data_IF_628537118927
#
_entry.id   IF_628537118927
#
_cell.length_a   1.000
_cell.length_b   1.000
_cell.length_c   1.000
_cell.angle_alpha   90.00
_cell.angle_beta   90.00
_cell.angle_gamma   90.00
#
_symmetry.space_group_name_H-M   'P 1'
#
loop_
_entity.id
_entity.type
_entity.pdbx_description
1 polymer ?
#
# COMPACT_ATOMS: atom_id res chain seq x y z
N UNK A 1 54.34 40.90 -21.65
CA UNK A 1 53.49 42.18 -20.71
C UNK A 1 52.70 42.80 -21.53
N UNK A 2 51.70 43.76 -21.53
CA UNK A 2 50.60 43.11 -20.67
C UNK A 2 49.28 43.36 -21.63
N UNK A 3 48.17 42.57 -20.88
CA UNK A 3 46.76 42.17 -21.59
C UNK A 3 46.13 43.54 -20.85
N UNK A 4 44.73 43.94 -20.87
CA UNK A 4 43.33 42.66 -21.02
C UNK A 4 41.93 43.09 -21.78
N UNK A 5 40.77 42.66 -22.24
CA UNK A 5 40.01 43.26 -21.77
C UNK A 5 38.78 41.95 -22.46
N UNK A 6 38.12 41.92 -21.84
CA UNK A 6 37.36 41.89 -20.90
C UNK A 6 35.66 41.06 -21.43
N UNK A 7 35.08 40.43 -20.74
CA UNK A 7 33.64 39.26 -21.34
C UNK A 7 32.28 40.36 -21.29
N UNK A 8 31.26 39.35 -21.84
CA UNK A 8 29.90 39.42 -21.82
C UNK A 8 29.76 38.37 -22.35
N UNK A 9 28.94 37.09 -22.22
CA UNK A 9 27.90 37.28 -20.60
C UNK A 9 26.48 37.34 -21.25
N UNK A 10 26.04 35.84 -21.82
CA UNK A 10 24.50 35.90 -21.73
C UNK A 10 24.36 34.40 -22.14
N UNK A 11 24.31 33.14 -21.12
CA UNK A 11 22.74 33.14 -20.54
C UNK A 11 21.81 33.10 -21.49
N UNK A 12 21.06 31.60 -21.25
CA UNK A 12 20.24 30.52 -20.48
C UNK A 12 19.37 30.78 -22.07
N UNK A 13 18.90 29.14 -22.12
CA UNK A 13 17.43 28.67 -23.09
C UNK A 13 17.77 26.85 -22.75
N UNK A 14 18.17 26.44 -21.97
CA UNK A 14 18.17 24.99 -21.78
C UNK A 14 16.43 24.89 -21.89
N UNK A 15 15.94 24.50 -22.72
CA UNK A 15 14.15 24.06 -23.43
C UNK A 15 14.32 22.85 -22.13
N UNK A 16 13.29 23.35 -20.80
CA UNK A 16 12.66 22.36 -20.12
C UNK A 16 11.74 21.40 -20.46
N UNK A 17 12.16 20.22 -21.09
CA UNK A 17 11.09 19.58 -21.57
C UNK A 17 10.47 19.56 -20.46
N UNK A 18 8.47 19.58 -20.52
CA UNK A 18 7.60 19.25 -19.68
C UNK A 18 7.47 18.01 -19.74
N UNK A 19 7.95 17.36 -18.34
CA UNK A 19 7.97 15.82 -17.52
C UNK A 19 6.40 15.60 -17.70
N UNK A 20 5.48 15.06 -19.15
CA UNK A 20 4.42 14.83 -19.40
C UNK A 20 4.43 13.49 -18.69
N UNK A 21 4.13 13.18 -17.40
CA UNK A 21 3.68 12.43 -16.40
C UNK A 21 2.69 12.01 -17.13
N UNK A 22 2.21 11.04 -18.44
CA UNK A 22 1.59 10.32 -18.55
C UNK A 22 0.71 9.34 -17.37
N UNK A 23 -0.44 10.34 -16.89
CA UNK A 23 -1.42 9.23 -16.40
C UNK A 23 -2.15 8.10 -17.09
N UNK A 24 -1.49 7.57 -17.60
CA UNK A 24 -1.80 6.01 -18.17
C UNK A 24 -0.59 5.02 -17.22
N UNK A 25 -1.34 4.12 -16.03
CA UNK A 25 -1.25 3.33 -15.50
C UNK A 25 -0.73 2.52 -16.44
N UNK A 26 0.63 2.51 -17.39
CA UNK A 26 0.91 1.50 -18.48
C UNK A 26 1.46 0.61 -17.36
N UNK A 27 1.11 -0.98 -17.62
CA UNK A 27 2.02 -1.89 -16.92
C UNK A 27 3.38 -2.21 -16.75
N UNK A 28 4.20 -2.50 -15.56
CA UNK A 28 5.63 -2.01 -15.28
C UNK A 28 5.87 -3.20 -15.08
N UNK A 29 6.71 -3.74 -15.96
CA UNK A 29 7.64 -4.65 -16.58
C UNK A 29 9.14 -4.86 -15.48
N UNK A 30 8.86 -6.05 -14.72
CA UNK A 30 10.46 -6.09 -14.23
C UNK A 30 11.18 -7.22 -15.14
N UNK A 31 12.49 -7.09 -14.90
CA UNK A 31 13.23 -7.93 -15.69
C UNK A 31 12.88 -9.11 -16.31
N UNK A 32 12.02 -9.91 -15.87
CA UNK A 32 11.62 -11.01 -16.15
C UNK A 32 10.16 -11.05 -17.29
N UNK A 33 9.53 -10.25 -17.32
CA UNK A 33 8.97 -10.61 -18.90
C UNK A 33 7.26 -11.26 -17.92
N UNK A 34 7.31 -10.98 -17.19
CA UNK A 34 6.07 -11.86 -16.32
C UNK A 34 5.25 -11.35 -16.42
N UNK A 35 3.66 -11.57 -17.05
CA UNK A 35 2.12 -10.41 -17.30
C UNK A 35 2.36 -10.64 -15.64
N UNK A 36 3.12 -9.81 -14.69
CA UNK A 36 2.13 -9.72 -13.22
C UNK A 36 0.41 -9.16 -13.25
N UNK A 37 -0.67 -10.42 -13.31
CA UNK A 37 -1.82 -9.69 -13.24
C UNK A 37 -1.97 -8.75 -12.43
N UNK A 38 -3.12 -7.86 -13.35
CA UNK A 38 -2.84 -6.13 -13.07
C UNK A 38 -3.34 -6.31 -10.66
N UNK A 39 -2.09 -5.37 -11.09
CA UNK A 39 -2.05 -4.70 -9.70
C UNK A 39 -2.29 -5.02 -8.57
N UNK A 40 -1.32 -6.41 -8.44
CA UNK A 40 -2.56 -7.25 -7.30
C UNK A 40 -1.92 -6.24 -5.57
N UNK A 41 -0.55 -5.60 -5.69
CA UNK A 41 -0.48 -4.58 -4.10
C UNK A 41 -0.91 -3.67 -4.42
N UNK A 42 -1.36 -3.44 -2.95
CA UNK A 42 -2.16 -2.39 -1.75
C UNK A 42 -0.68 -1.73 -1.25
N UNK A 43 -1.36 0.05 -2.11
CA UNK A 43 -0.02 0.70 -1.46
C UNK A 43 -0.74 1.62 -0.91
N UNK A 44 -0.38 1.87 0.62
CA UNK A 44 -0.74 2.65 1.93
C UNK A 44 0.26 4.00 1.94
N UNK A 45 -0.35 5.00 1.78
CA UNK A 45 -0.34 6.14 1.65
C UNK A 45 -0.17 6.86 2.86
N UNK A 46 0.72 7.88 3.68
CA UNK A 46 0.68 8.38 4.73
C UNK A 46 -0.47 9.67 4.75
N UNK A 47 -1.48 10.22 5.62
CA UNK A 47 -2.52 10.74 5.40
C UNK A 47 -1.77 12.45 5.89
N UNK A 48 -0.52 12.61 6.23
CA UNK A 48 -0.02 13.69 6.69
C UNK A 48 0.90 14.43 5.43
N UNK A 49 1.78 13.73 4.97
CA UNK A 49 2.15 13.72 3.62
C UNK A 49 2.21 12.76 1.87
N UNK A 50 1.23 12.36 1.96
CA UNK A 50 0.80 11.43 1.03
C UNK A 50 2.00 10.05 0.23
N UNK A 51 2.99 10.39 0.90
CA UNK A 51 4.29 9.40 0.49
C UNK A 51 3.83 7.92 0.92
N UNK A 52 4.76 6.56 -0.15
CA UNK A 52 3.76 5.61 0.13
C UNK A 52 4.49 4.77 1.78
N UNK A 53 4.02 4.41 2.23
CA UNK A 53 4.59 3.58 3.18
C UNK A 53 4.93 2.60 3.32
N UNK A 54 3.91 2.16 3.43
CA UNK A 54 3.23 0.29 3.15
C UNK A 54 3.13 -0.33 1.71
N UNK A 55 4.04 -1.48 0.97
CA UNK A 55 3.35 -2.13 -0.21
C UNK A 55 3.18 -3.55 0.82
N UNK A 56 1.68 -4.01 0.09
CA UNK A 56 1.40 -5.33 1.12
C UNK A 56 0.80 -5.84 -0.32
N UNK A 57 0.77 -7.17 -0.94
CA UNK A 57 -0.01 -8.10 -1.39
C UNK A 57 -1.36 -8.75 -0.92
N UNK A 58 -1.45 -8.44 0.62
CA UNK A 58 -2.94 -8.28 1.30
C UNK A 58 -4.00 -8.47 0.70
N UNK A 59 -5.27 -9.22 0.33
CA UNK A 59 -6.58 -8.29 0.25
C UNK A 59 -6.97 -8.11 1.52
N UNK A 60 -7.20 -6.48 0.44
CA UNK A 60 -7.90 -5.18 1.86
C UNK A 60 -9.34 -6.02 3.01
N UNK A 61 -10.06 -7.33 1.73
CA UNK A 61 -11.34 -7.74 2.86
C UNK A 61 -10.76 -8.27 3.56
N UNK A 62 -9.90 -9.12 3.61
CA UNK A 62 -9.69 -9.92 4.62
C UNK A 62 -8.79 -9.52 5.57
N UNK A 63 -8.12 -8.68 5.53
CA UNK A 63 -6.99 -8.07 6.49
C UNK A 63 -8.00 -7.82 8.10
N UNK A 64 -7.27 -8.80 8.91
CA UNK A 64 -7.69 -8.55 9.88
C UNK A 64 -7.46 -7.56 11.16
N UNK A 65 -8.66 -7.09 11.51
CA UNK A 65 -8.37 -5.40 12.15
C UNK A 65 -8.30 -5.60 14.11
N UNK A 66 -6.91 -5.19 14.43
CA UNK A 66 -7.29 -5.68 15.87
C UNK A 66 -8.49 -4.50 16.88
N UNK A 67 -9.46 -5.68 17.33
CA UNK A 67 -10.19 -4.83 18.58
C UNK A 67 -10.14 -3.51 19.43
N UNK A 68 -8.84 -3.30 19.99
CA UNK A 68 -8.30 -2.25 20.88
C UNK A 68 -7.81 -1.01 19.89
N UNK A 69 -7.31 -1.13 19.29
CA UNK A 69 -6.86 -0.09 18.45
C UNK A 69 -7.62 0.51 17.23
N UNK A 70 -8.19 -0.38 16.45
CA UNK A 70 -8.53 -0.46 14.94
C UNK A 70 -7.24 -0.86 13.93
N UNK A 71 -6.66 -0.81 14.76
CA UNK A 71 -4.67 -1.13 13.69
C UNK A 71 -5.06 -2.46 12.85
N UNK A 72 -4.58 -2.13 11.47
CA UNK A 72 -4.56 -3.46 10.84
C UNK A 72 -3.30 -4.42 10.82
N UNK A 73 -3.71 -5.49 10.94
CA UNK A 73 -2.72 -6.66 11.26
C UNK A 73 -2.20 -7.36 10.04
N UNK A 74 -1.09 -7.07 9.28
CA UNK A 74 -0.35 -7.52 8.19
C UNK A 74 0.65 -8.51 8.71
N UNK A 75 0.46 -9.89 8.52
CA UNK A 75 1.41 -11.14 8.80
C UNK A 75 2.39 -11.92 7.73
N UNK A 76 3.45 -11.17 8.16
CA UNK A 76 4.76 -11.70 6.72
C UNK A 76 4.80 -12.56 6.24
N UNK A 77 4.49 -13.89 7.33
CA UNK A 77 4.51 -14.82 7.04
C UNK A 77 3.50 -15.61 5.98
N UNK A 78 2.57 -14.68 5.54
CA UNK A 78 1.03 -14.99 4.77
C UNK A 78 1.36 -13.84 3.42
N UNK A 79 1.38 -12.76 3.86
CA UNK A 79 1.56 -11.67 2.79
C UNK A 79 3.26 -10.29 2.79
N UNK A 80 3.46 -11.19 1.89
CA UNK A 80 4.68 -9.95 1.14
C UNK A 80 4.34 -8.30 1.89
N UNK A 81 5.27 -7.86 2.48
CA UNK A 81 5.04 -6.48 3.38
C UNK A 81 6.52 -6.08 3.05
N UNK A 82 6.62 -4.65 2.18
CA UNK A 82 7.40 -3.61 1.80
C UNK A 82 7.32 -2.75 2.73
N UNK A 83 8.00 -2.42 3.91
CA UNK A 83 8.04 -1.25 4.19
C UNK A 83 8.75 0.02 4.14
N UNK A 84 8.54 1.25 3.65
CA UNK A 84 9.38 2.35 3.31
C UNK A 84 9.09 3.30 4.73
N UNK A 85 9.86 2.90 5.53
CA UNK A 85 9.48 3.56 6.98
C UNK A 85 10.79 3.90 7.61
N UNK A 86 11.62 4.73 8.58
CA UNK A 86 12.29 4.77 9.17
C UNK A 86 12.35 3.89 10.79
N UNK A 87 13.06 2.89 11.20
CA UNK A 87 12.83 1.98 12.49
C UNK A 87 13.12 3.75 13.14
N UNK A 88 12.15 3.35 14.40
CA UNK A 88 12.61 4.26 15.98
C UNK A 88 13.59 3.67 16.50
N UNK A 89 14.31 4.39 16.85
CA UNK A 89 15.71 3.37 17.73
C UNK A 89 14.86 3.36 19.62
N UNK A 90 14.15 2.70 19.71
CA UNK A 90 13.24 2.68 20.87
C UNK A 90 11.92 1.69 20.97
N UNK A 91 12.01 1.43 22.29
CA UNK A 91 10.83 0.21 22.34
C UNK A 91 9.64 1.40 23.17
N UNK A 92 8.76 1.89 22.97
CA UNK A 92 7.55 2.50 23.55
C UNK A 92 6.69 0.99 24.28
N UNK A 93 6.79 1.50 25.71
CA UNK A 93 5.92 1.02 26.95
C UNK A 93 4.40 1.49 26.81
N UNK A 94 3.38 1.06 26.54
CA UNK A 94 1.91 1.66 26.35
C UNK A 94 1.46 0.69 27.96
N UNK A 95 0.42 1.73 28.63
CA UNK A 95 -0.19 0.57 29.07
C UNK A 95 -1.79 0.60 29.04
N UNK A 96 -1.98 -0.75 28.85
CA UNK A 96 -3.46 -0.79 28.28
C UNK A 96 -3.86 -1.65 29.42
N UNK A 97 -5.57 -1.14 29.67
CA UNK A 97 -6.34 -1.84 30.91
C UNK A 97 -6.15 -3.56 30.81
N UNK A 98 -5.77 -4.28 30.17
CA UNK A 98 -5.00 -5.66 29.97
C UNK A 98 -3.85 -5.88 30.09
N UNK A 99 -3.25 -5.18 30.53
CA UNK A 99 -1.45 -5.24 30.37
C UNK A 99 -0.69 -4.50 30.25
N UNK A 100 0.88 -3.96 30.36
CA UNK A 100 1.92 -3.28 29.06
C UNK A 100 2.00 -4.17 27.86
N UNK A 101 2.05 -2.87 27.22
CA UNK A 101 2.60 -3.94 25.98
C UNK A 101 3.86 -3.26 25.38
N UNK A 102 4.96 -3.46 25.08
CA UNK A 102 6.16 -3.30 24.26
C UNK A 102 6.18 -2.79 22.83
N UNK A 103 5.76 -1.43 22.33
CA UNK A 103 5.62 -1.55 20.87
C UNK A 103 7.21 -0.64 20.45
N UNK A 104 7.43 -1.55 18.99
CA UNK A 104 8.63 -0.91 18.42
C UNK A 104 8.07 -0.23 16.92
N UNK A 105 7.89 1.55 17.26
CA UNK A 105 6.98 2.06 16.36
C UNK A 105 8.03 2.47 14.88
N UNK A 106 7.40 2.50 14.11
CA UNK A 106 7.97 2.79 12.55
C UNK A 106 7.24 4.45 12.37
N UNK A 107 8.18 5.25 11.83
CA UNK A 107 7.87 6.09 10.94
C UNK A 107 8.05 6.55 10.02
N UNK A 108 7.22 7.60 9.27
CA UNK A 108 7.46 7.60 8.02
C UNK A 108 8.65 8.13 7.45
N UNK A 109 9.28 7.94 6.43
CA UNK A 109 10.98 7.89 6.53
C UNK A 109 10.66 9.74 5.48
N UNK A 110 9.45 10.13 5.09
CA UNK A 110 9.62 11.67 4.36
C UNK A 110 8.97 12.87 5.73
N UNK A 111 8.24 12.78 6.63
CA UNK A 111 7.22 13.45 7.80
C UNK A 111 7.82 12.98 8.91
N UNK A 112 8.06 11.89 9.24
CA UNK A 112 8.58 11.51 10.64
C UNK A 112 6.90 10.79 11.42
N UNK A 113 6.16 10.68 10.93
CA UNK A 113 4.65 10.33 11.53
C UNK A 113 4.80 9.02 12.15
N UNK A 114 4.26 8.55 13.25
CA UNK A 114 4.18 7.15 13.44
C UNK A 114 3.02 6.75 12.51
N UNK A 115 3.30 5.46 11.98
CA UNK A 115 2.36 5.12 11.11
C UNK A 115 2.22 3.56 11.09
N UNK A 116 3.06 2.84 11.58
CA UNK A 116 3.15 1.39 12.00
C UNK A 116 3.76 0.83 13.04
N UNK A 117 3.85 -0.19 13.54
CA UNK A 117 4.22 -0.51 14.89
C UNK A 117 4.36 -2.00 15.08
N UNK A 118 5.35 -2.36 15.68
CA UNK A 118 5.46 -4.13 15.58
C UNK A 118 5.43 -4.31 17.50
N UNK A 119 4.75 -5.69 17.64
CA UNK A 119 5.30 -6.29 19.11
C UNK A 119 6.48 -6.87 19.78
N UNK A 120 7.17 -7.30 18.30
CA UNK A 120 8.39 -8.18 18.42
C UNK A 120 9.62 -7.00 18.27
N UNK A 121 10.94 -6.85 18.97
CA UNK A 121 11.44 -6.44 18.95
C UNK A 121 12.54 -6.87 17.35
N UNK A 122 13.32 -5.46 16.52
CA UNK A 122 13.31 -5.26 15.61
C UNK A 122 14.47 -6.45 15.26
N UNK A 123 15.04 -7.35 15.73
CA UNK A 123 16.13 -8.08 15.91
C UNK A 123 15.32 -9.31 15.19
N UNK A 124 14.08 -9.72 15.15
CA UNK A 124 13.59 -10.98 14.78
C UNK A 124 13.07 -10.81 13.45
N UNK A 125 12.74 -11.58 12.59
CA UNK A 125 11.74 -11.34 11.60
C UNK A 125 10.47 -10.91 11.78
N UNK A 126 10.27 -10.18 10.84
CA UNK A 126 9.09 -9.11 10.90
C UNK A 126 7.63 -9.94 11.21
N UNK A 127 7.65 -10.54 12.39
CA UNK A 127 5.90 -11.65 12.06
C UNK A 127 5.00 -10.94 11.77
N UNK A 128 4.66 -10.04 12.78
CA UNK A 128 3.29 -9.07 12.76
C UNK A 128 3.62 -7.65 12.93
N UNK A 129 2.61 -6.86 11.79
CA UNK A 129 2.93 -5.28 11.24
C UNK A 129 1.87 -5.09 11.65
N UNK A 130 1.40 -4.01 12.90
CA UNK A 130 0.35 -3.36 13.02
C UNK A 130 0.23 -1.94 12.48
N UNK A 131 -0.10 -1.61 11.60
CA UNK A 131 -0.68 -0.15 10.93
C UNK A 131 -1.85 0.01 11.24
N UNK A 132 -1.50 1.43 12.08
CA UNK A 132 -2.59 2.41 12.27
C UNK A 132 -3.31 3.14 11.01
N UNK A 133 -4.59 2.66 10.82
CA UNK A 133 -5.23 2.97 10.29
C UNK A 133 -5.51 4.57 10.28
N UNK A 134 -5.47 5.33 11.61
CA UNK A 134 -6.01 6.69 10.96
C UNK A 134 -4.64 7.65 10.64
N UNK A 135 -3.41 7.21 10.39
CA UNK A 135 -2.08 7.50 10.16
C UNK A 135 -1.94 7.16 8.69
N UNK A 136 -2.65 6.03 8.38
CA UNK A 136 -2.34 6.00 6.93
C UNK A 136 -3.99 5.89 6.16
N UNK A 137 -3.80 6.13 4.99
CA UNK A 137 -4.49 5.96 3.82
C UNK A 137 -4.61 4.65 3.26
N UNK A 138 -5.54 3.82 3.28
CA UNK A 138 -6.00 2.58 2.53
C UNK A 138 -6.39 2.74 1.46
N UNK A 139 -6.11 1.79 -0.08
CA UNK A 139 -7.17 2.61 -0.78
C UNK A 139 -8.19 0.94 -1.01
N UNK A 140 -8.67 1.81 0.10
CA UNK A 140 -10.38 0.47 0.22
C UNK A 140 -11.39 0.40 -1.18
N UNK A 141 -10.76 1.58 -2.33
CA UNK A 141 -11.87 1.71 -3.21
C UNK A 141 -11.03 0.23 -4.23
N UNK A 142 -9.68 -0.12 -4.12
CA UNK A 142 -9.13 -1.73 -4.24
C UNK A 142 -10.13 -2.94 -3.53
N UNK A 143 -10.86 -2.77 -2.95
CA UNK A 143 -11.71 -3.99 -1.91
C UNK A 143 -12.17 -4.58 -2.80
N UNK A 144 -12.03 -5.51 -3.64
CA UNK A 144 -12.95 -6.44 -4.42
C UNK A 144 -13.75 -6.32 -2.95
N UNK A 145 -15.16 -5.63 -3.90
CA UNK A 145 -16.32 -6.66 -3.28
C UNK A 145 -16.45 -8.49 -3.62
N UNK A 146 -17.09 -8.97 -2.91
CA UNK A 146 -17.55 -10.65 -3.08
C UNK A 146 -18.57 -10.62 -3.58
N UNK A 147 -19.75 -9.56 -3.62
CA UNK A 147 -20.52 -9.80 -4.72
C UNK A 147 -20.12 -9.63 -6.29
N UNK A 148 -19.11 -9.19 -6.87
CA UNK A 148 -18.78 -9.30 -7.92
C UNK A 148 -19.07 -10.50 -8.97
N UNK A 149 -19.91 -10.54 -9.77
CA UNK A 149 -20.05 -11.56 -10.61
C UNK A 149 -18.53 -11.38 -11.67
N UNK A 150 -17.82 -12.66 -11.47
CA UNK A 150 -16.89 -12.82 -12.48
C UNK A 150 -17.45 -13.23 -14.02
N UNK A 151 -18.33 -13.59 -14.37
CA UNK A 151 -18.69 -13.58 -15.88
C UNK A 151 -18.71 -11.93 -16.76
N UNK A 152 -19.83 -10.93 -15.57
CA UNK A 152 -20.03 -10.30 -16.53
C UNK A 152 -19.45 -8.48 -15.91
N UNK A 153 -18.97 -8.62 -14.67
CA UNK A 153 -17.93 -7.58 -13.69
C UNK A 153 -19.22 -6.62 -12.93
N UNK A 154 -20.51 -7.12 -12.96
CA UNK A 154 -21.57 -6.46 -12.38
C UNK A 154 -21.02 -6.74 -11.31
N UNK A 155 -21.19 -5.71 -10.37
CA UNK A 155 -21.05 -5.20 -8.65
C UNK A 155 -22.18 -5.58 -7.99
N UNK A 156 -22.80 -6.95 -6.94
CA UNK A 156 -23.96 -6.59 -6.63
C UNK A 156 -23.90 -5.84 -5.38
N UNK A 157 -24.92 -5.58 -4.84
CA UNK A 157 -25.10 -4.95 -2.79
C UNK A 157 -25.05 -6.27 -2.22
N UNK A 158 -25.46 -7.18 -2.39
CA UNK A 158 -25.35 -8.76 -1.54
C UNK A 158 -25.32 -9.70 -2.22
N UNK A 159 -25.39 -10.99 -1.15
CA UNK A 159 -24.84 -12.22 -1.81
C UNK A 159 -26.27 -12.78 -2.84
N UNK A 160 -27.31 -12.64 -2.20
CA UNK A 160 -28.73 -12.98 -2.15
C UNK A 160 -28.69 -12.11 -4.14
N UNK A 161 -28.67 -11.21 -3.97
CA UNK A 161 -28.12 -10.19 -5.58
C UNK A 161 -27.47 -11.07 -6.34
N UNK A 162 -26.40 -11.14 -5.84
CA UNK A 162 -25.51 -11.52 -6.68
C UNK A 162 -25.95 -13.06 -6.99
N UNK A 163 -26.16 -14.04 -6.19
CA UNK A 163 -27.02 -15.49 -6.93
C UNK A 163 -28.24 -15.04 -7.70
N UNK A 164 -28.76 -14.54 -7.40
CA UNK A 164 -30.53 -14.50 -8.59
C UNK A 164 -29.79 -13.64 -9.34
N UNK A 165 -28.44 -12.41 -9.68
CA UNK A 165 -28.22 -11.93 -11.07
C UNK A 165 -27.35 -13.17 -11.83
N UNK A 166 -26.23 -14.36 -10.90
CA UNK A 166 -25.94 -15.36 -11.67
C UNK A 166 -27.47 -16.16 -12.30
N UNK A 167 -28.38 -16.29 -11.85
CA UNK A 167 -29.39 -17.25 -12.29
C UNK A 167 -30.40 -16.80 -13.31
N UNK A 168 -30.57 -15.34 -13.05
CA UNK A 168 -30.88 -14.04 -14.27
C UNK A 168 -30.56 -14.42 -15.25
N UNK A 169 -29.64 -14.35 -15.36
CA UNK A 169 -28.28 -13.95 -16.42
C UNK A 169 -27.80 -15.05 -16.96
N UNK A 170 -27.88 -16.01 -16.51
CA UNK A 170 -27.28 -17.84 -16.45
C UNK A 170 -26.04 -17.81 -16.78
N UNK A 171 -25.28 -16.81 -15.85
CA UNK A 171 -23.57 -16.95 -15.42
C UNK A 171 -23.42 -18.14 -14.74
N UNK A 172 -23.14 -19.96 -15.32
CA UNK A 172 -22.35 -20.94 -15.13
C UNK A 172 -21.05 -20.60 -14.69
N UNK A 173 -20.97 -21.11 -13.18
CA UNK A 173 -19.44 -21.04 -12.98
C UNK A 173 -19.01 -22.64 -13.99
N UNK A 174 -18.38 -22.25 -14.75
CA UNK A 174 -17.85 -23.31 -15.41
C UNK A 174 -16.51 -23.38 -14.48
N UNK A 175 -16.38 -24.41 -12.92
CA UNK A 175 -15.30 -24.78 -12.39
C UNK A 175 -14.53 -25.36 -13.52
N UNK A 176 -13.08 -24.58 -13.77
CA UNK A 176 -12.03 -24.84 -13.90
C UNK A 176 -11.40 -26.07 -13.65
N UNK A 177 -12.36 -27.40 -13.66
CA UNK A 177 -11.73 -28.55 -13.86
C UNK A 177 -10.27 -28.65 -14.72
N UNK A 178 -9.30 -28.88 -13.97
CA UNK A 178 -7.71 -29.49 -15.09
C UNK A 178 -6.56 -29.07 -14.13
#
# INVERSE_FOLDING_TARGET
>A
LPGPLAAAGSAAGAGAMPKVVTFRRGPVFTNMRERLGEDGFNVFHCRRCSAHVVITDADLSCIPRRRTDGALVLDASSVVIRLNTTRQEGSQLIRRPNGAERQYVHTCASCGHAVAYTSLPHSEDLRLLYVTESAVRVPWDKMKSPWACNVCGYVCQSASQLEAHRKQRQHSEQDEGG
#
